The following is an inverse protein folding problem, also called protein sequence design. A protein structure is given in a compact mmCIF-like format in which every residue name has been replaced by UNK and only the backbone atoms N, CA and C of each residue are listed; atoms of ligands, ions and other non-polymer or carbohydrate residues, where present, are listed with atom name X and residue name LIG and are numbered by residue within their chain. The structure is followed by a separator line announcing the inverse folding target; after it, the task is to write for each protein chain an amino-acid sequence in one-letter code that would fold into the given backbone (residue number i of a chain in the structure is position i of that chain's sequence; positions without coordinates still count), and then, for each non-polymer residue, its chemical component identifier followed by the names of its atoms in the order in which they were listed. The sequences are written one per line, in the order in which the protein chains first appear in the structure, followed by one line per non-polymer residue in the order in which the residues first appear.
data_IF_969597040781
#
_entry.id   IF_969597040781
#
_cell.length_a   1.000
_cell.length_b   1.000
_cell.length_c   1.000
_cell.angle_alpha   90.00
_cell.angle_beta   90.00
_cell.angle_gamma   90.00
#
_symmetry.space_group_name_H-M   'P 1'
#
loop_
_entity.id
_entity.type
_entity.pdbx_description
1 polymer ?
#
# COMPACT_ATOMS: atom_id res chain seq x y z
N UNK A 1 -8.67 -0.78 4.95
CA UNK A 1 -7.35 -1.15 3.84
C UNK A 1 -6.25 -1.41 4.07
N UNK A 2 -5.32 -2.17 3.49
CA UNK A 2 -3.92 -2.10 4.04
C UNK A 2 -2.89 -2.30 2.81
N UNK A 3 -1.78 -1.70 2.81
CA UNK A 3 -0.63 -1.54 1.66
C UNK A 3 -0.27 -2.94 1.77
N UNK A 4 -0.31 -3.98 0.33
CA UNK A 4 1.09 -4.95 0.07
C UNK A 4 1.73 -4.82 -0.95
N UNK A 5 3.22 -5.24 -0.24
CA UNK A 5 4.33 -4.90 -1.08
C UNK A 5 4.56 -6.26 -2.27
N UNK A 6 4.71 -6.08 -3.27
CA UNK A 6 5.50 -7.41 -3.71
C UNK A 6 6.54 -6.46 -4.57
N UNK A 7 7.69 -7.83 -4.47
CA UNK A 7 9.46 -7.43 -5.39
C UNK A 7 9.19 -8.40 -6.70
N UNK A 8 9.99 -7.62 -7.41
CA UNK A 8 10.00 -7.75 -8.73
C UNK A 8 11.11 -7.31 -9.26
N UNK A 9 12.54 -8.05 -9.28
CA UNK A 9 13.57 -7.91 -9.79
C UNK A 9 14.31 -6.98 -9.53
N UNK A 10 13.81 -7.10 -7.84
CA UNK A 10 15.18 -6.26 -7.18
C UNK A 10 13.73 -4.59 -6.79
N UNK A 11 13.16 -4.72 -7.29
CA UNK A 11 12.14 -3.08 -7.27
C UNK A 11 10.51 -3.82 -6.54
N UNK A 12 10.28 -2.84 -5.31
CA UNK A 12 9.16 -2.77 -4.60
C UNK A 12 8.07 -2.01 -5.14
N UNK A 13 7.03 -2.97 -5.55
CA UNK A 13 5.79 -2.64 -5.92
C UNK A 13 4.58 -2.61 -5.05
N UNK A 14 3.74 -1.28 -4.86
CA UNK A 14 2.77 -1.15 -3.24
C UNK A 14 1.50 -1.54 -3.96
N UNK A 15 0.80 -2.22 -3.67
CA UNK A 15 -0.56 -2.15 -3.82
C UNK A 15 -1.66 -1.79 -2.41
N UNK A 16 -2.98 -1.18 -2.76
CA UNK A 16 -4.01 -0.92 -2.18
C UNK A 16 -4.71 -2.28 -1.92
N UNK A 17 -5.48 -2.83 -0.84
CA UNK A 17 -5.64 -3.88 -0.44
C UNK A 17 -6.83 -3.93 0.47
N UNK A 18 -8.30 -4.25 0.60
CA UNK A 18 -9.23 -4.36 1.05
C UNK A 18 -9.82 -5.80 1.50
N UNK A 19 -9.85 -6.15 2.84
CA UNK A 19 -10.11 -7.44 3.49
C UNK A 19 -11.64 -6.98 3.37
N UNK A 20 -12.52 -8.01 2.45
CA UNK A 20 -13.74 -7.82 3.08
C UNK A 20 -14.22 -9.77 3.07
N UNK A 21 -14.88 -9.69 4.20
CA UNK A 21 -15.24 -10.63 5.09
C UNK A 21 -16.90 -11.41 3.70
N UNK A 22 -16.84 -12.42 3.05
CA UNK A 22 -17.82 -12.68 2.21
C UNK A 22 -18.03 -14.62 2.54
N UNK A 23 -19.38 -14.71 2.50
CA UNK A 23 -19.77 -16.09 3.34
C UNK A 23 -18.86 -16.91 4.43
N UNK A 24 -18.26 -15.86 5.42
CA UNK A 24 -17.97 -16.59 6.28
C UNK A 24 -16.10 -16.22 6.20
N UNK A 25 -15.64 -15.89 5.31
CA UNK A 25 -14.43 -16.18 4.87
C UNK A 25 -13.73 -14.83 4.49
N UNK A 26 -12.54 -14.32 4.79
CA UNK A 26 -12.10 -13.06 4.73
C UNK A 26 -11.31 -13.24 2.99
N UNK A 27 -11.67 -12.41 2.49
CA UNK A 27 -10.81 -11.75 1.09
C UNK A 27 -10.20 -11.15 0.66
N UNK A 28 -9.04 -11.00 0.45
CA UNK A 28 -8.46 -9.62 0.24
C UNK A 28 -8.87 -9.25 -1.61
N UNK A 29 -9.19 -7.85 -1.55
CA UNK A 29 -9.99 -7.64 -3.36
C UNK A 29 -8.49 -6.47 -3.27
N UNK A 30 -7.63 -6.66 -3.94
CA UNK A 30 -7.05 -5.86 -4.53
C UNK A 30 -8.16 -4.36 -5.17
N UNK A 31 -7.52 -3.20 -4.62
CA UNK A 31 -8.16 -2.11 -4.91
C UNK A 31 -7.74 -1.42 -5.83
N UNK A 32 -6.18 -0.80 -5.63
CA UNK A 32 -5.54 -0.18 -6.45
C UNK A 32 -3.82 -0.57 -6.61
N UNK A 33 -3.37 0.01 -7.82
CA UNK A 33 -2.14 -0.88 -8.29
C UNK A 33 -1.15 1.43 -8.06
N UNK A 34 -0.50 0.81 -6.82
CA UNK A 34 0.43 2.28 -6.09
C UNK A 34 1.68 2.54 -6.63
N UNK A 35 2.21 1.61 -7.11
CA UNK A 35 3.81 1.57 -8.28
C UNK A 35 4.84 1.77 -6.65
N UNK A 36 6.01 2.23 -7.77
CA UNK A 36 6.72 2.17 -6.87
C UNK A 36 7.04 3.43 -5.44
N UNK A 37 8.08 3.49 -4.19
CA UNK A 37 7.55 4.82 -3.32
C UNK A 37 6.78 5.59 -3.77
N UNK A 38 7.47 6.59 -4.46
CA UNK A 38 7.10 8.35 -4.78
C UNK A 38 5.92 8.13 -5.47
N UNK A 39 6.21 7.25 -6.67
CA UNK A 39 4.13 7.02 -6.98
C UNK A 39 3.33 6.65 -6.44
N UNK A 40 3.79 5.60 -5.06
CA UNK A 40 2.76 5.34 -4.29
C UNK A 40 2.29 6.05 -3.25
N UNK A 41 3.22 7.18 -2.42
CA UNK A 41 2.71 8.08 -1.86
C UNK A 41 1.64 9.54 -2.64
N UNK A 42 2.09 9.58 -3.44
CA UNK A 42 1.06 10.57 -4.55
C UNK A 42 -0.12 9.99 -5.32
N UNK A 43 -0.23 8.97 -5.21
CA UNK A 43 -1.79 8.09 -5.65
C UNK A 43 -2.04 7.89 -4.60
N UNK A 44 -1.53 7.92 -3.09
CA UNK A 44 -2.61 7.82 -2.20
C UNK A 44 -3.37 8.73 -1.65
N UNK A 45 -2.03 10.08 -1.83
CA UNK A 45 -2.70 11.45 -1.72
C UNK A 45 -3.66 11.54 -2.73
N UNK A 46 -3.50 11.23 -3.59
CA UNK A 46 -4.28 11.82 -5.00
C UNK A 46 -6.14 10.99 -4.32
N UNK A 47 -6.00 9.78 -4.01
CA UNK A 47 -7.02 8.87 -3.42
C UNK A 47 -7.79 9.48 -2.27
N UNK A 48 -7.07 10.10 -1.27
CA UNK A 48 -7.58 10.51 -0.14
C UNK A 48 -8.35 11.95 -0.66
N UNK A 49 -7.77 12.94 -1.26
CA UNK A 49 -8.00 13.81 -2.10
C UNK A 49 -9.70 14.44 -2.92
N UNK A 50 -9.85 12.84 -3.98
CA UNK A 50 -10.60 12.52 -4.40
C UNK A 50 -11.70 11.86 -3.90
N UNK A 51 -11.79 11.51 -2.64
CA UNK A 51 -12.71 11.10 -1.37
C UNK A 51 -12.72 9.39 -1.88
N UNK A 52 -11.63 8.70 -2.56
CA UNK A 52 -12.42 7.55 -2.74
C UNK A 52 -11.13 6.35 -1.52
N UNK A 53 -11.01 7.55 -0.38
CA UNK A 53 -10.67 6.74 0.82
C UNK A 53 -10.22 7.63 1.16
N UNK A 54 -10.65 7.77 2.86
CA UNK A 54 -10.69 8.54 3.61
C UNK A 54 -9.17 8.78 4.60
N UNK A 55 -9.21 9.71 5.37
CA UNK A 55 -8.14 10.42 5.92
C UNK A 55 -7.44 9.68 6.80
N UNK A 56 -8.39 8.59 7.68
CA UNK A 56 -7.45 7.62 8.17
C UNK A 56 -6.80 6.22 7.63
N UNK A 57 -7.61 6.17 6.39
CA UNK A 57 -7.00 5.32 6.12
C UNK A 57 -5.54 5.33 5.10
N UNK A 58 -5.78 6.92 4.65
CA UNK A 58 -4.72 7.49 4.50
C UNK A 58 -3.51 7.44 5.11
N UNK A 59 -3.94 8.11 6.24
CA UNK A 59 -2.77 7.98 7.35
C UNK A 59 -1.70 6.61 7.35
N UNK A 60 -2.71 5.71 7.25
CA UNK A 60 -2.46 3.96 8.00
C UNK A 60 -1.83 3.63 6.99
N UNK A 61 -2.30 3.52 5.81
CA UNK A 61 -1.66 2.75 4.54
C UNK A 61 -0.07 3.96 4.67
N UNK A 62 -0.36 5.37 4.89
CA UNK A 62 1.22 6.04 4.59
C UNK A 62 2.13 5.72 5.51
N UNK A 63 1.74 5.51 6.78
CA UNK A 63 2.72 4.77 7.51
C UNK A 63 2.89 3.13 7.45
N UNK A 64 2.62 2.45 6.76
CA UNK A 64 2.91 0.93 6.11
C UNK A 64 3.78 1.07 4.84
N UNK A 65 3.73 1.96 4.25
CA UNK A 65 4.49 2.28 2.59
C UNK A 65 6.02 3.06 3.78
N UNK A 66 5.91 3.51 4.06
CA UNK A 66 6.97 4.12 4.96
C UNK A 66 7.82 3.20 5.90
N UNK A 67 7.61 2.31 6.55
CA UNK A 67 8.15 1.47 7.53
C UNK A 67 8.47 0.44 6.55
N UNK A 68 7.64 -0.33 5.12
CA UNK A 68 8.21 -0.92 4.22
C UNK A 68 9.23 -0.79 3.33
N UNK A 69 9.43 0.67 3.03
CA UNK A 69 10.45 0.97 2.58
C UNK A 69 11.65 1.04 3.07
N UNK A 70 11.68 1.33 4.42
CA UNK A 70 12.75 1.43 5.47
C UNK A 70 13.30 -0.13 5.77
N UNK A 71 12.63 -1.25 5.56
CA UNK A 71 12.91 -2.22 5.96
C UNK A 71 13.56 -2.62 4.77
N UNK A 72 13.36 -2.08 3.31
CA UNK A 72 14.21 -2.52 2.25
C UNK A 72 15.40 -1.86 2.05
N UNK A 73 15.57 -0.92 2.55
CA UNK A 73 17.27 0.44 2.92
C UNK A 73 17.76 -0.75 3.92
N UNK A 74 17.39 -1.23 4.99
CA UNK A 74 18.33 -1.76 5.97
C UNK A 74 18.68 -3.24 5.20
N UNK A 75 18.20 -4.30 4.47
CA UNK A 75 18.46 -5.08 3.74
C UNK A 75 19.43 -5.09 3.13
N UNK A 76 19.41 -3.73 2.08
CA UNK A 76 20.32 -3.79 0.99
C UNK A 76 21.81 -3.03 1.68
N UNK A 77 21.57 -2.79 3.00
CA UNK A 77 22.81 -2.27 3.20
C UNK A 77 23.76 -3.22 4.51
N UNK A 78 23.00 -4.72 4.42
CA UNK A 78 23.31 -5.79 5.36
C UNK A 78 23.83 -6.80 4.36
#
# INVERSE_FOLDING_TARGET
MYVRVKQVKGHQYYYLQHSKKEEGKVKSVHVAYLGKYDTAVDRLYEMCRKGEIDHRVFSDCLKQINTLNRTKERVEEA
#
